data_IF_445883009556
#
_entry.id   IF_445883009556
#
_cell.length_a   1.000
_cell.length_b   1.000
_cell.length_c   1.000
_cell.angle_alpha   90.00
_cell.angle_beta   90.00
_cell.angle_gamma   90.00
#
_symmetry.space_group_name_H-M   'P 1'
#
loop_
_entity.id
_entity.type
_entity.pdbx_description
1 polymer ?
#
# COMPACT_ATOMS: atom_id res chain seq x y z
N UNK A 1 -22.64 -16.49 -42.20
CA UNK A 1 -21.71 -16.76 -41.29
C UNK A 1 -21.52 -17.93 -40.26
N UNK A 2 -20.90 -19.51 -40.63
CA UNK A 2 -21.08 -20.39 -39.81
C UNK A 2 -19.91 -20.43 -38.55
N UNK A 3 -20.44 -19.97 -37.21
CA UNK A 3 -19.88 -19.97 -36.22
C UNK A 3 -19.10 -21.38 -36.08
N UNK A 4 -17.69 -21.42 -36.04
CA UNK A 4 -16.91 -22.38 -35.52
C UNK A 4 -17.70 -23.33 -33.85
N UNK A 5 -17.68 -24.16 -33.91
CA UNK A 5 -18.20 -25.23 -32.89
C UNK A 5 -17.36 -24.84 -31.71
N UNK A 6 -16.60 -23.94 -31.71
CA UNK A 6 -15.39 -23.82 -30.44
C UNK A 6 -15.65 -22.72 -29.82
N UNK A 7 -16.24 -21.73 -30.91
CA UNK A 7 -16.88 -20.49 -30.12
C UNK A 7 -18.35 -20.49 -29.58
N UNK A 8 -18.96 -21.13 -30.33
CA UNK A 8 -20.35 -21.30 -29.74
C UNK A 8 -20.60 -22.04 -28.63
N UNK A 9 -19.82 -23.19 -28.22
CA UNK A 9 -19.56 -23.54 -26.73
C UNK A 9 -18.91 -23.37 -25.70
N UNK A 10 -17.55 -22.27 -25.92
CA UNK A 10 -17.46 -21.29 -25.40
C UNK A 10 -18.49 -20.06 -24.87
N UNK A 11 -19.24 -19.90 -26.04
CA UNK A 11 -20.06 -18.76 -25.65
C UNK A 11 -21.34 -19.25 -24.48
N UNK A 12 -21.70 -20.14 -24.57
CA UNK A 12 -22.64 -21.20 -24.55
C UNK A 12 -21.73 -21.28 -22.40
N UNK A 13 -20.65 -22.00 -22.62
CA UNK A 13 -20.37 -21.68 -20.73
C UNK A 13 -20.17 -20.31 -20.33
N UNK A 14 -19.77 -19.34 -20.91
CA UNK A 14 -19.58 -18.28 -20.80
C UNK A 14 -20.47 -17.39 -20.33
N UNK A 15 -22.08 -17.91 -20.07
CA UNK A 15 -23.06 -17.39 -20.07
C UNK A 15 -24.12 -18.56 -19.46
N UNK A 16 -23.44 -19.42 -19.02
CA UNK A 16 -24.69 -20.63 -18.10
C UNK A 16 -23.46 -21.18 -17.23
N UNK A 17 -23.90 -21.15 -16.06
CA UNK A 17 -23.85 -21.92 -14.71
C UNK A 17 -22.80 -20.69 -13.70
N UNK A 18 -21.65 -21.11 -13.26
CA UNK A 18 -21.17 -20.21 -12.02
C UNK A 18 -20.71 -19.65 -12.45
N UNK A 19 -19.41 -19.78 -13.68
CA UNK A 19 -18.93 -18.82 -14.03
C UNK A 19 -19.18 -17.51 -14.28
N UNK A 20 -20.26 -16.79 -15.14
CA UNK A 20 -21.17 -15.40 -14.86
C UNK A 20 -21.16 -14.90 -13.03
N UNK A 21 -21.55 -15.79 -12.42
CA UNK A 21 -21.36 -15.71 -10.82
C UNK A 21 -19.99 -15.06 -9.99
N UNK A 22 -18.89 -15.93 -11.26
CA UNK A 22 -17.80 -15.40 -10.56
C UNK A 22 -17.70 -13.69 -10.90
N UNK A 23 -17.64 -12.89 -11.53
CA UNK A 23 -17.49 -11.35 -11.75
C UNK A 23 -18.14 -10.89 -10.76
N UNK A 24 -19.33 -10.59 -10.42
CA UNK A 24 -20.25 -10.19 -9.18
C UNK A 24 -19.62 -10.52 -7.88
N UNK A 25 -19.16 -11.64 -7.88
CA UNK A 25 -18.78 -12.26 -6.46
C UNK A 25 -17.11 -11.61 -6.34
N UNK A 26 -16.32 -11.87 -7.28
CA UNK A 26 -14.87 -11.22 -6.98
C UNK A 26 -15.04 -9.72 -7.07
N UNK A 27 -15.47 -9.03 -7.41
CA UNK A 27 -16.02 -7.32 -7.72
C UNK A 27 -16.25 -7.25 -6.33
N UNK A 28 -17.42 -8.20 -5.91
CA UNK A 28 -17.78 -7.47 -4.03
C UNK A 28 -16.75 -7.65 -3.05
N UNK A 29 -16.07 -8.60 -3.22
CA UNK A 29 -15.17 -9.14 -2.31
C UNK A 29 -13.91 -8.09 -2.51
N UNK A 30 -13.59 -7.62 -3.07
CA UNK A 30 -12.65 -6.47 -3.69
C UNK A 30 -13.41 -5.09 -3.08
N UNK A 31 -14.35 -4.42 -3.55
CA UNK A 31 -15.28 -3.52 -3.28
C UNK A 31 -15.78 -3.39 -2.05
N UNK A 32 -15.83 -4.34 -0.81
CA UNK A 32 -16.46 -3.96 0.11
C UNK A 32 -15.39 -3.50 1.28
N UNK A 33 -14.48 -4.50 1.06
CA UNK A 33 -12.77 -3.91 2.60
C UNK A 33 -12.65 -2.49 1.17
N UNK A 34 -12.27 -2.05 0.09
CA UNK A 34 -12.39 -0.78 -0.39
C UNK A 34 -13.35 0.02 0.46
N UNK A 35 -14.66 -0.08 0.14
CA UNK A 35 -15.45 0.82 0.74
C UNK A 35 -15.39 1.30 2.08
N UNK A 36 -15.01 0.19 2.76
CA UNK A 36 -14.87 -0.01 4.42
C UNK A 36 -13.62 1.02 4.86
N UNK A 37 -12.87 0.89 4.11
CA UNK A 37 -11.17 1.31 3.95
C UNK A 37 -11.21 2.63 3.02
N UNK A 38 -11.89 3.33 2.69
CA UNK A 38 -12.17 4.71 1.80
C UNK A 38 -11.42 5.25 2.41
N UNK A 39 -11.25 6.06 3.56
CA UNK A 39 -10.80 7.08 4.12
C UNK A 39 -9.02 6.85 3.72
N UNK A 40 -8.37 5.72 3.69
CA UNK A 40 -6.95 4.96 4.07
C UNK A 40 -6.39 5.38 2.66
N UNK A 41 -7.13 5.51 1.43
CA UNK A 41 -6.74 5.16 0.32
C UNK A 41 -7.26 6.10 -0.49
N UNK A 42 -8.00 6.77 -0.29
CA UNK A 42 -8.42 7.59 -1.02
C UNK A 42 -8.10 9.09 -1.02
N UNK A 43 -6.64 9.19 -2.01
CA UNK A 43 -5.90 10.38 -2.04
C UNK A 43 -4.36 9.69 -2.24
N UNK A 44 -4.36 8.88 -2.70
CA UNK A 44 -3.10 8.51 -2.99
C UNK A 44 -3.04 7.31 -4.28
N UNK A 45 -2.20 6.99 -5.16
CA UNK A 45 -2.48 6.11 -6.49
C UNK A 45 -1.66 5.07 -5.56
N UNK A 46 -0.36 5.22 -4.74
CA UNK A 46 0.11 3.95 -4.70
C UNK A 46 -0.58 3.56 -3.20
N UNK A 47 -1.61 3.86 -2.46
CA UNK A 47 -1.72 3.75 -1.29
C UNK A 47 -3.33 2.52 -1.66
N UNK A 48 -4.06 3.30 -2.54
CA UNK A 48 -5.03 2.84 -3.30
C UNK A 48 -4.32 1.73 -4.07
N UNK A 49 -3.55 1.20 -5.23
CA UNK A 49 -3.43 0.12 -5.38
C UNK A 49 -2.89 -0.77 -4.28
N UNK A 50 -1.93 -0.79 -3.33
CA UNK A 50 -1.56 -1.26 -2.31
C UNK A 50 -2.72 -2.36 -1.76
N UNK A 51 -3.57 -1.88 -1.44
CA UNK A 51 -5.09 -2.24 -0.96
C UNK A 51 -5.91 -3.09 -2.29
N UNK A 52 -5.65 -2.39 -3.29
CA UNK A 52 -6.50 -2.99 -4.22
C UNK A 52 -5.75 -4.70 -4.58
N UNK A 53 -4.39 -4.78 -4.93
CA UNK A 53 -3.42 -5.59 -4.82
C UNK A 53 -3.41 -6.81 -3.85
N UNK A 54 -4.07 -6.28 -2.67
CA UNK A 54 -4.02 -7.27 -0.95
C UNK A 54 -5.47 -8.01 -1.78
N UNK A 55 -6.54 -6.81 -2.05
CA UNK A 55 -7.42 -7.67 -1.79
C UNK A 55 -7.44 -8.63 -3.08
N UNK A 56 -7.27 -8.43 -4.25
CA UNK A 56 -7.20 -9.39 -5.61
C UNK A 56 -6.41 -10.84 -5.17
N UNK A 57 -5.79 -10.81 -4.06
CA UNK A 57 -4.27 -11.77 -4.07
C UNK A 57 -5.13 -12.30 -2.70
N UNK A 58 -5.40 -12.10 -1.74
CA UNK A 58 -5.84 -12.17 -0.56
C UNK A 58 -7.02 -12.77 -0.28
N UNK A 59 -8.03 -12.36 -1.06
CA UNK A 59 -9.66 -12.58 -0.71
C UNK A 59 -10.18 -13.06 -2.43
N UNK A 60 -9.69 -12.40 -2.93
CA UNK A 60 -10.35 -12.80 -4.48
C UNK A 60 -9.63 -14.19 -4.81
N UNK A 61 -8.27 -14.29 -4.67
CA UNK A 61 -7.52 -15.30 -4.89
C UNK A 61 -8.04 -16.54 -4.55
N UNK A 62 -8.48 -17.04 -3.28
CA UNK A 62 -9.16 -18.17 -2.70
C UNK A 62 -10.11 -18.07 -3.34
N UNK A 63 -11.17 -17.23 -3.72
CA UNK A 63 -12.59 -17.39 -3.79
C UNK A 63 -12.63 -18.13 -5.15
N UNK A 64 -11.33 -17.51 -6.48
CA UNK A 64 -11.27 -17.98 -7.85
C UNK A 64 -11.11 -19.58 -7.66
N UNK A 65 -10.16 -19.81 -6.86
CA UNK A 65 -9.38 -21.06 -7.04
C UNK A 65 -10.40 -21.80 -6.15
N UNK A 66 -11.57 -21.39 -5.34
CA UNK A 66 -12.80 -22.06 -4.81
C UNK A 66 -13.68 -22.17 -6.12
N UNK A 67 -13.82 -21.38 -6.83
CA UNK A 67 -14.71 -21.26 -7.91
C UNK A 67 -14.06 -22.16 -9.15
N UNK A 68 -12.51 -22.39 -9.23
CA UNK A 68 -11.56 -23.28 -9.93
C UNK A 68 -12.00 -24.66 -9.73
N UNK A 69 -12.11 -24.65 -8.76
CA UNK A 69 -12.08 -26.27 -8.29
C UNK A 69 -13.69 -26.55 -8.48
N UNK A 70 -14.67 -25.78 -8.24
CA UNK A 70 -16.32 -26.10 -8.36
C UNK A 70 -16.08 -26.42 -9.58
N UNK A 71 -16.00 -25.90 -10.81
CA UNK A 71 -16.05 -26.10 -12.31
C UNK A 71 -15.13 -27.58 -12.20
N UNK A 72 -14.10 -27.57 -11.82
CA UNK A 72 -13.11 -28.60 -12.26
C UNK A 72 -13.88 -30.05 -11.41
N UNK A 73 -14.53 -29.96 -10.41
CA UNK A 73 -15.30 -31.12 -10.19
C UNK A 73 -16.75 -31.20 -10.76
N UNK A 74 -17.29 -30.65 -11.63
CA UNK A 74 -18.60 -30.32 -12.08
C UNK A 74 -19.11 -31.93 -13.08
N UNK A 75 -17.95 -32.49 -13.88
CA UNK A 75 -18.36 -33.63 -14.25
C UNK A 75 -18.76 -34.72 -13.57
N UNK A 76 -17.79 -34.45 -12.46
CA UNK A 76 -18.05 -35.66 -11.56
C UNK A 76 -19.11 -35.54 -10.66
N UNK A 77 -19.76 -34.48 -10.23
CA UNK A 77 -21.02 -34.42 -9.34
C UNK A 77 -22.37 -34.85 -10.57
N UNK A 78 -22.13 -34.53 -11.68
CA UNK A 78 -23.16 -34.52 -12.39
C UNK A 78 -23.03 -35.77 -13.39
N UNK A 79 -22.17 -36.95 -13.30
CA UNK A 79 -22.19 -38.16 -13.87
C UNK A 79 -21.88 -38.14 -14.77
N UNK A 80 -21.24 -36.79 -15.82
CA UNK A 80 -20.98 -37.04 -17.41
C UNK A 80 -19.77 -37.06 -17.65
N UNK A 81 -18.47 -37.65 -16.58
CA UNK A 81 -17.37 -37.73 -16.54
C UNK A 81 -17.02 -38.85 -18.03
N UNK A 82 -17.90 -39.85 -18.18
CA UNK A 82 -17.92 -40.98 -19.93
C UNK A 82 -17.86 -40.49 -20.49
N UNK A 83 -19.33 -39.51 -20.28
CA UNK A 83 -18.98 -38.82 -22.08
C UNK A 83 -18.31 -37.62 -22.48
N UNK A 84 -17.01 -37.69 -21.71
CA UNK A 84 -16.12 -36.97 -22.10
C UNK A 84 -15.14 -37.36 -22.95
N UNK A 85 -15.08 -38.91 -22.23
CA UNK A 85 -14.07 -39.90 -23.77
C UNK A 85 -14.59 -39.95 -24.67
N UNK A 86 -15.95 -40.13 -24.98
CA UNK A 86 -16.06 -39.70 -26.57
C UNK A 86 -16.10 -38.22 -27.66
N UNK A 87 -15.41 -37.27 -26.51
CA UNK A 87 -15.13 -36.16 -27.37
C UNK A 87 -13.82 -36.21 -28.04
N UNK A 88 -13.79 -35.85 -29.81
CA UNK A 88 -12.58 -36.02 -30.26
C UNK A 88 -11.47 -34.86 -30.14
N UNK A 89 -11.38 -34.24 -28.85
CA UNK A 89 -10.41 -33.37 -28.57
C UNK A 89 -9.39 -34.03 -28.03
N UNK A 90 -8.30 -33.01 -27.80
CA UNK A 90 -7.15 -33.66 -26.85
C UNK A 90 -7.55 -33.03 -25.58
N UNK A 91 -7.11 -33.49 -24.15
CA UNK A 91 -7.58 -33.51 -22.88
C UNK A 91 -7.29 -32.26 -22.56
N UNK A 92 -5.97 -31.28 -22.95
CA UNK A 92 -5.83 -30.31 -22.79
C UNK A 92 -6.32 -29.17 -23.21
N UNK A 93 -6.74 -29.13 -24.65
CA UNK A 93 -7.64 -28.49 -25.46
C UNK A 93 -9.21 -28.17 -24.22
N UNK A 94 -9.45 -29.70 -24.11
CA UNK A 94 -10.93 -29.38 -22.88
C UNK A 94 -10.60 -28.97 -21.66
N UNK A 95 -9.50 -29.10 -20.85
CA UNK A 95 -9.00 -28.37 -19.57
C UNK A 95 -8.95 -27.10 -19.84
N UNK A 96 -8.44 -26.86 -20.65
CA UNK A 96 -8.26 -24.88 -20.95
C UNK A 96 -9.58 -24.65 -21.20
N UNK A 97 -10.54 -24.89 -22.10
CA UNK A 97 -11.98 -24.66 -22.75
C UNK A 97 -13.03 -24.87 -21.59
N UNK A 98 -12.72 -25.37 -20.37
CA UNK A 98 -13.96 -25.65 -19.32
C UNK A 98 -13.18 -24.78 -18.07
N UNK A 99 -11.72 -24.44 -17.71
CA UNK A 99 -11.20 -23.76 -16.94
C UNK A 99 -11.39 -22.10 -17.31
N UNK A 100 -11.42 -21.99 -18.57
CA UNK A 100 -11.07 -19.88 -19.29
C UNK A 100 -12.47 -19.82 -18.97
N UNK A 101 -13.47 -19.91 -18.87
CA UNK A 101 -14.70 -18.88 -18.30
C UNK A 101 -14.60 -18.18 -17.61
N UNK A 102 -14.26 -19.12 -15.89
CA UNK A 102 -13.82 -18.80 -14.77
C UNK A 102 -12.85 -17.90 -14.78
N UNK A 103 -11.86 -17.97 -15.31
CA UNK A 103 -10.71 -17.36 -15.33
C UNK A 103 -11.14 -16.03 -15.97
N UNK A 104 -11.57 -15.56 -16.94
CA UNK A 104 -11.80 -14.82 -17.60
C UNK A 104 -13.20 -13.68 -17.48
N UNK A 105 -14.24 -14.59 -16.26
CA UNK A 105 -14.97 -13.96 -15.82
C UNK A 105 -14.17 -13.08 -14.42
N UNK A 106 -13.24 -13.71 -13.74
CA UNK A 106 -12.95 -13.60 -12.46
C UNK A 106 -11.66 -12.24 -12.77
N UNK A 107 -11.24 -12.03 -14.29
CA UNK A 107 -10.39 -11.34 -14.12
C UNK A 107 -11.71 -9.84 -14.55
N UNK A 108 -12.60 -9.91 -15.41
CA UNK A 108 -13.77 -9.36 -16.03
C UNK A 108 -14.26 -8.34 -14.29
N UNK A 109 -14.38 -8.97 -13.15
CA UNK A 109 -14.77 -8.84 -11.79
C UNK A 109 -14.11 -8.25 -11.32
N UNK A 110 -12.55 -8.36 -11.69
CA UNK A 110 -11.51 -7.49 -11.03
C UNK A 110 -11.00 -6.47 -11.68
N UNK A 111 -11.25 -6.20 -12.70
CA UNK A 111 -11.27 -5.12 -13.53
C UNK A 111 -12.34 -4.01 -13.17
N UNK A 112 -13.46 -4.54 -13.25
CA UNK A 112 -14.69 -3.72 -13.09
C UNK A 112 -14.53 -2.80 -11.56
N UNK A 113 -14.31 -3.71 -10.62
CA UNK A 113 -13.63 -3.04 -9.24
C UNK A 113 -12.59 -2.65 -9.08
N UNK A 114 -11.41 -2.18 -10.24
CA UNK A 114 -10.22 -1.36 -10.44
C UNK A 114 -10.50 -0.28 -10.86
N UNK A 115 -10.98 -0.38 -11.75
CA UNK A 115 -12.14 0.75 -12.46
C UNK A 115 -13.11 1.83 -11.77
N UNK A 116 -14.22 1.06 -10.83
CA UNK A 116 -14.79 1.92 -9.94
C UNK A 116 -13.75 2.37 -8.57
N UNK A 117 -12.56 1.82 -8.15
CA UNK A 117 -12.01 2.31 -7.36
C UNK A 117 -10.84 3.45 -7.93
N UNK A 118 -10.27 3.25 -8.96
CA UNK A 118 -9.67 4.36 -9.51
C UNK A 118 -10.56 5.45 -9.93
N UNK A 119 -11.78 5.20 -10.41
CA UNK A 119 -12.29 6.63 -10.33
C UNK A 119 -12.88 7.33 -9.11
N UNK A 120 -12.94 6.50 -7.87
CA UNK A 120 -13.04 7.02 -6.59
C UNK A 120 -11.79 7.54 -6.16
N UNK A 121 -10.85 7.25 -6.67
CA UNK A 121 -9.30 7.87 -6.22
C UNK A 121 -9.14 9.37 -7.36
N UNK A 122 -9.14 8.65 -8.06
CA UNK A 122 -9.25 9.81 -9.18
C UNK A 122 -8.94 11.74 -8.65
N UNK A 123 -10.14 12.46 -8.11
CA UNK A 123 -10.56 13.26 -7.20
C UNK A 123 -9.72 14.11 -6.20
N UNK A 124 -9.17 13.00 -5.94
CA UNK A 124 -8.28 13.22 -4.50
C UNK A 124 -6.92 13.07 -5.04
N UNK A 125 -6.29 12.90 -5.89
CA UNK A 125 -4.97 12.40 -6.06
C UNK A 125 -4.15 13.48 -6.64
N UNK A 126 -2.97 13.75 -6.29
CA UNK A 126 -1.79 14.73 -7.22
C UNK A 126 -1.16 13.95 -8.25
N UNK A 127 -0.01 14.20 -8.28
CA UNK A 127 0.98 14.04 -9.35
C UNK A 127 1.32 12.42 -9.35
N UNK A 128 1.49 11.86 -10.38
CA UNK A 128 1.32 10.24 -10.87
C UNK A 128 0.67 9.84 -11.21
N UNK A 129 0.00 8.33 -11.01
CA UNK A 129 -0.74 7.65 -11.57
C UNK A 129 -0.81 6.04 -11.62
N UNK A 130 -1.96 5.27 -11.65
CA UNK A 130 -1.99 3.94 -10.95
C UNK A 130 -1.25 3.17 -12.40
N UNK A 131 -0.33 2.36 -11.58
CA UNK A 131 0.29 0.79 -12.18
C UNK A 131 -0.50 -0.23 -12.63
N UNK A 132 -0.47 -0.07 -14.19
CA UNK A 132 -0.44 -1.47 -15.03
C UNK A 132 -0.47 -1.81 -14.79
N UNK A 133 1.25 -2.57 -14.52
CA UNK A 133 1.81 -3.47 -14.42
C UNK A 133 1.58 -4.22 -13.16
N UNK A 134 0.86 -3.37 -12.12
CA UNK A 134 0.13 -4.01 -10.81
C UNK A 134 -1.34 -4.63 -11.10
N UNK A 135 -1.67 -3.69 -12.02
CA UNK A 135 -3.31 -4.54 -12.34
C UNK A 135 -2.81 -6.15 -13.12
N UNK A 136 -2.42 -6.18 -14.01
CA UNK A 136 -1.84 -7.07 -14.72
C UNK A 136 -1.25 -8.60 -14.29
N UNK A 137 -0.32 -8.10 -12.96
CA UNK A 137 0.20 -9.48 -12.12
C UNK A 137 -1.31 -9.62 -11.19
N UNK A 138 -2.31 -8.81 -11.04
CA UNK A 138 -3.53 -9.23 -9.81
C UNK A 138 -4.12 -9.98 -11.00
N UNK A 139 -4.42 -9.19 -12.11
CA UNK A 139 -4.96 -10.69 -13.36
C UNK A 139 -4.99 -11.63 -13.58
N UNK A 140 -3.49 -11.99 -13.64
CA UNK A 140 -2.47 -13.15 -14.04
C UNK A 140 -2.95 -13.84 -12.71
N UNK A 141 -2.64 -13.39 -11.71
CA UNK A 141 -2.67 -14.24 -10.39
C UNK A 141 -4.24 -14.98 -10.55
N UNK A 142 -5.16 -14.20 -11.06
CA UNK A 142 -6.25 -14.33 -10.56
C UNK A 142 -6.85 -15.99 -11.68
N UNK A 143 -6.16 -15.60 -12.89
CA UNK A 143 -6.16 -16.77 -14.10
C UNK A 143 -5.54 -18.04 -13.36
N UNK A 144 -3.95 -17.87 -13.11
CA UNK A 144 -3.34 -18.83 -12.16
C UNK A 144 -4.42 -19.69 -11.46
N UNK A 145 -5.14 -18.80 -10.43
CA UNK A 145 -5.56 -19.59 -8.88
C UNK A 145 -7.04 -20.02 -9.53
N UNK A 146 -7.61 -19.96 -10.46
CA UNK A 146 -8.28 -20.48 -11.69
C UNK A 146 -8.09 -21.72 -11.99
N UNK A 147 -6.77 -22.14 -12.44
CA UNK A 147 -6.31 -23.33 -13.05
C UNK A 147 -5.93 -24.28 -12.42
N UNK A 148 -5.22 -23.81 -11.00
CA UNK A 148 -4.63 -24.59 -10.01
C UNK A 148 -5.85 -25.02 -9.27
N UNK A 149 -6.72 -23.74 -9.12
CA UNK A 149 -8.45 -24.79 -8.55
C UNK A 149 -9.29 -25.49 -9.32
N UNK A 150 -8.97 -25.09 -10.78
CA UNK A 150 -9.52 -26.52 -11.61
C UNK A 150 -8.96 -27.56 -11.19
N UNK A 151 -7.81 -27.99 -11.44
CA UNK A 151 -7.04 -29.24 -11.65
C UNK A 151 -6.70 -30.09 -10.25
N UNK A 152 -7.43 -29.44 -9.08
CA UNK A 152 -7.80 -29.68 -8.22
C UNK A 152 -9.08 -30.39 -8.04
N UNK A 153 -10.38 -29.83 -8.18
CA UNK A 153 -11.38 -30.19 -8.31
C UNK A 153 -11.62 -31.19 -9.56
N UNK A 154 -10.43 -31.41 -10.49
CA UNK A 154 -10.55 -32.46 -11.25
C UNK A 154 -10.00 -33.67 -10.66
N UNK A 155 -9.08 -33.41 -9.60
CA UNK A 155 -8.51 -34.33 -8.68
C UNK A 155 -8.95 -34.99 -7.79
N UNK A 156 -9.91 -34.26 -6.89
CA UNK A 156 -10.52 -34.60 -5.76
C UNK A 156 -11.86 -34.56 -5.67
N UNK A 157 -12.66 -35.30 -5.56
CA UNK A 157 -13.88 -35.76 -5.25
C UNK A 157 -15.06 -35.34 -4.26
N UNK A 158 -14.27 -34.83 -3.36
CA UNK A 158 -15.25 -34.29 -2.14
C UNK A 158 -15.51 -32.82 -2.42
N UNK A 159 -17.19 -33.16 -1.72
CA UNK A 159 -17.83 -32.15 -2.08
C UNK A 159 -17.61 -30.57 -1.40
N UNK A 160 -16.59 -30.49 -0.18
CA UNK A 160 -16.04 -29.45 0.54
C UNK A 160 -14.59 -29.33 0.34
N UNK A 161 -14.12 -30.10 -1.04
CA UNK A 161 -12.61 -29.39 -1.72
C UNK A 161 -12.48 -27.91 -2.19
N UNK A 162 -13.70 -27.56 -2.70
CA UNK A 162 -13.58 -26.03 -2.73
C UNK A 162 -13.40 -25.13 -1.93
N UNK A 163 -14.57 -25.00 -0.89
CA UNK A 163 -14.04 -24.41 0.52
C UNK A 163 -12.73 -24.55 0.94
N UNK A 164 -12.35 -25.92 1.39
CA UNK A 164 -11.19 -26.36 2.04
C UNK A 164 -9.84 -25.51 1.01
N UNK A 165 -10.18 -25.90 -0.26
CA UNK A 165 -9.21 -25.04 -0.98
C UNK A 165 -8.99 -23.96 -1.28
N UNK A 166 -9.99 -22.72 -0.88
CA UNK A 166 -10.02 -20.95 -0.08
C UNK A 166 -9.29 -20.69 0.77
N UNK A 167 -9.85 -22.08 2.30
CA UNK A 167 -9.16 -21.70 3.32
C UNK A 167 -7.80 -21.49 3.44
N UNK A 168 -7.38 -23.09 2.81
CA UNK A 168 -5.92 -23.70 2.82
C UNK A 168 -4.97 -22.57 1.63
N UNK A 169 -5.26 -22.13 0.39
CA UNK A 169 -5.18 -20.58 -0.36
C UNK A 169 -4.82 -19.50 0.67
N UNK A 170 -6.10 -19.18 1.13
CA UNK A 170 -5.41 -18.14 1.86
C UNK A 170 -4.90 -18.07 3.40
N UNK A 171 -4.68 -19.25 3.58
CA UNK A 171 -3.71 -19.42 4.89
C UNK A 171 -2.04 -19.70 4.51
N UNK A 172 -2.03 -19.93 2.92
CA UNK A 172 -0.94 -20.30 2.23
C UNK A 172 -0.25 -18.88 1.97
N UNK A 173 -1.39 -17.91 1.60
CA UNK A 173 -0.70 -16.58 1.56
C UNK A 173 -0.95 -15.70 1.74
N UNK A 174 -1.17 -15.59 3.57
CA UNK A 174 -1.45 -14.87 4.42
C UNK A 174 -0.90 -15.16 5.97
N UNK A 175 -0.34 -16.21 5.93
CA UNK A 175 0.98 -16.84 6.64
C UNK A 175 1.85 -16.21 6.51
N UNK A 176 2.84 -16.47 5.52
CA UNK A 176 3.94 -15.55 4.80
C UNK A 176 4.00 -14.23 5.26
N UNK A 177 2.97 -13.57 4.85
CA UNK A 177 3.28 -12.26 5.54
C UNK A 177 3.19 -11.28 6.96
N UNK A 178 3.58 -12.42 7.68
CA UNK A 178 4.16 -12.11 8.82
C UNK A 178 5.29 -12.35 9.40
N UNK A 179 6.30 -12.68 8.37
CA UNK A 179 7.36 -12.84 8.46
C UNK A 179 8.25 -12.18 8.04
N UNK A 180 9.13 -11.72 8.69
CA UNK A 180 10.64 -10.71 8.22
C UNK A 180 11.57 -11.38 7.51
N UNK A 181 11.82 -12.13 6.77
CA UNK A 181 12.44 -13.27 5.30
C UNK A 181 12.49 -12.50 4.00
N UNK A 182 13.33 -12.27 3.64
CA UNK A 182 13.13 -12.05 1.87
C UNK A 182 11.95 -13.09 1.02
N UNK A 183 12.51 -14.13 1.48
CA UNK A 183 11.75 -15.21 1.01
C UNK A 183 10.21 -14.76 1.01
N UNK A 184 9.64 -13.79 1.43
CA UNK A 184 8.27 -13.12 1.36
C UNK A 184 8.00 -12.68 0.13
N UNK A 185 8.71 -12.52 -0.42
CA UNK A 185 8.94 -11.06 -1.91
C UNK A 185 8.41 -12.64 -2.60
N UNK A 186 8.39 -14.00 -2.77
CA UNK A 186 7.82 -14.95 -3.58
C UNK A 186 6.74 -15.34 -3.30
N UNK A 187 5.99 -14.58 -2.03
CA UNK A 187 4.57 -14.86 -2.17
C UNK A 187 3.64 -13.18 -3.04
N UNK A 188 3.13 -14.05 -4.03
CA UNK A 188 2.08 -13.70 -4.86
C UNK A 188 1.61 -12.47 -3.93
N UNK A 189 1.36 -12.48 -2.90
CA UNK A 189 0.36 -11.59 -1.84
C UNK A 189 1.00 -10.71 -0.89
N UNK A 190 2.04 -10.88 -1.20
CA UNK A 190 3.05 -10.12 -0.23
C UNK A 190 2.47 -8.80 0.00
N UNK A 191 2.09 -7.99 0.68
CA UNK A 191 1.74 -6.34 1.17
C UNK A 191 2.65 -5.36 0.31
N UNK A 192 2.73 -4.48 -0.62
CA UNK A 192 3.89 -3.60 -1.68
C UNK A 192 3.97 -2.75 -0.60
N UNK A 193 4.54 -2.12 -0.01
CA UNK A 193 4.95 -0.37 0.08
C UNK A 193 4.85 0.25 -1.33
N UNK A 194 3.62 0.82 -1.65
CA UNK A 194 3.70 1.33 -3.39
C UNK A 194 3.68 3.20 -3.15
N UNK A 195 3.09 3.62 -2.17
CA UNK A 195 3.30 5.26 -1.64
C UNK A 195 4.70 5.59 -2.34
N UNK A 196 4.26 6.22 -3.57
CA UNK A 196 5.83 7.23 -4.04
C UNK A 196 6.82 6.29 -4.49
N UNK A 197 6.06 5.55 -4.85
CA UNK A 197 7.22 3.68 -5.34
C UNK A 197 6.81 3.15 -6.74
N UNK A 198 7.27 2.91 -7.84
CA UNK A 198 6.96 2.10 -9.15
C UNK A 198 7.73 1.19 -9.29
N UNK A 199 6.80 -0.25 -9.34
CA UNK A 199 7.85 -1.02 -9.90
C UNK A 199 9.12 -0.82 -10.80
N UNK A 200 9.79 -1.95 -11.08
CA UNK A 200 10.93 -2.01 -11.84
C UNK A 200 10.21 -2.45 -13.30
N UNK A 201 11.19 -2.14 -14.55
CA UNK A 201 10.11 -2.45 -15.64
C UNK A 201 10.70 -4.27 -15.32
N UNK A 202 12.07 -5.03 -15.01
CA UNK A 202 11.18 -6.60 -15.66
C UNK A 202 10.44 -6.91 -14.09
N UNK A 203 9.96 -6.44 -12.83
CA UNK A 203 8.89 -7.36 -12.04
C UNK A 203 8.02 -7.39 -12.58
N UNK A 204 7.13 -7.28 -13.68
CA UNK A 204 5.45 -7.85 -14.34
C UNK A 204 5.97 -8.84 -14.99
N UNK A 205 6.98 -9.05 -15.88
CA UNK A 205 7.41 -10.26 -16.36
C UNK A 205 8.07 -11.60 -15.91
N UNK A 206 8.76 -11.03 -15.12
CA UNK A 206 9.49 -11.80 -14.00
C UNK A 206 8.46 -12.35 -12.69
N UNK A 207 7.19 -11.94 -12.31
CA UNK A 207 6.02 -12.03 -11.60
C UNK A 207 5.06 -12.89 -12.30
N UNK A 208 5.27 -12.57 -13.65
CA UNK A 208 3.81 -13.33 -14.37
C UNK A 208 4.89 -14.89 -14.74
N UNK A 209 5.86 -15.09 -14.72
CA UNK A 209 6.46 -16.40 -15.09
C UNK A 209 6.49 -16.77 -13.49
N UNK A 210 6.71 -16.38 -12.91
CA UNK A 210 6.96 -16.53 -11.23
C UNK A 210 5.13 -17.66 -10.54
N UNK A 211 4.47 -16.77 -11.44
CA UNK A 211 2.95 -17.36 -10.71
C UNK A 211 2.55 -18.51 -11.32
N UNK A 212 3.00 -18.22 -12.88
CA UNK A 212 2.40 -19.09 -13.76
C UNK A 212 2.85 -19.81 -14.39
N UNK A 213 4.04 -20.44 -14.01
CA UNK A 213 4.78 -21.51 -14.65
C UNK A 213 4.52 -22.54 -13.65
N UNK A 214 4.26 -22.72 -11.96
CA UNK A 214 4.17 -23.99 -11.53
C UNK A 214 2.31 -23.95 -12.07
N UNK A 215 1.73 -23.54 -12.21
CA UNK A 215 0.40 -23.58 -12.84
C UNK A 215 0.36 -24.49 -14.20
N UNK A 216 1.14 -24.19 -15.00
CA UNK A 216 1.65 -24.46 -16.43
C UNK A 216 2.15 -25.69 -15.98
N UNK A 217 2.69 -26.23 -15.34
CA UNK A 217 3.78 -27.75 -14.97
C UNK A 217 2.31 -28.51 -14.39
N UNK A 218 1.71 -27.87 -13.63
CA UNK A 218 0.11 -28.64 -12.83
C UNK A 218 -0.26 -29.13 -14.04
N UNK A 219 -1.23 -28.19 -15.38
CA UNK A 219 -2.03 -28.28 -16.62
C UNK A 219 -1.06 -29.36 -17.19
N UNK A 220 -0.46 -29.29 -17.48
CA UNK A 220 1.09 -29.77 -18.43
C UNK A 220 0.81 -31.85 -17.56
N UNK A 221 1.54 -31.43 -16.34
CA UNK A 221 1.74 -32.87 -15.77
C UNK A 221 -0.14 -33.49 -15.60
N UNK A 222 -0.94 -32.74 -15.41
CA UNK A 222 -2.38 -33.36 -15.68
C UNK A 222 -2.95 -33.93 -16.72
N UNK A 223 -2.83 -32.81 -17.73
CA UNK A 223 -3.69 -33.45 -19.02
C UNK A 223 -2.80 -33.93 -19.88
N UNK A 224 -1.37 -34.00 -20.10
CA UNK A 224 -0.57 -34.36 -21.06
C UNK A 224 0.64 -35.23 -20.65
N UNK A 225 0.03 -35.89 -19.10
CA UNK A 225 0.74 -37.15 -18.82
C UNK A 225 2.21 -36.89 -19.52
N UNK A 226 2.66 -36.12 -19.65
CA UNK A 226 4.09 -35.86 -19.85
C UNK A 226 5.26 -35.24 -19.03
N UNK A 227 5.89 -36.04 -18.11
CA UNK A 227 6.14 -35.74 -17.08
C UNK A 227 7.30 -34.60 -17.05
N UNK A 228 8.27 -35.04 -18.11
CA UNK A 228 9.28 -34.16 -18.24
C UNK A 228 9.19 -33.12 -18.99
N UNK A 229 8.04 -32.67 -19.63
CA UNK A 229 8.04 -31.09 -20.85
C UNK A 229 7.03 -30.45 -19.10
N UNK A 230 6.99 -31.07 -18.05
CA UNK A 230 6.22 -30.11 -17.06
C UNK A 230 7.41 -29.73 -16.05
N UNK A 231 8.92 -30.42 -16.07
CA UNK A 231 9.77 -30.03 -15.87
C UNK A 231 10.58 -28.43 -16.51
N UNK A 232 9.80 -27.87 -17.68
CA UNK A 232 10.63 -27.03 -18.15
C UNK A 232 10.18 -25.57 -17.81
N UNK A 233 8.60 -25.36 -17.23
CA UNK A 233 8.21 -24.49 -17.02
C UNK A 233 8.55 -24.29 -14.78
N UNK A 234 8.86 -25.30 -14.49
CA UNK A 234 9.39 -25.63 -13.54
C UNK A 234 10.70 -25.25 -13.24
N UNK A 235 11.53 -25.41 -14.17
CA UNK A 235 12.75 -24.87 -13.92
C UNK A 235 12.84 -23.00 -14.39
N UNK A 236 11.75 -23.03 -15.37
CA UNK A 236 11.55 -21.14 -15.58
C UNK A 236 11.51 -20.87 -14.04
N UNK A 237 10.75 -20.98 -13.22
CA UNK A 237 10.04 -20.86 -12.19
C UNK A 237 11.38 -20.41 -10.76
N UNK A 238 12.19 -21.59 -11.18
CA UNK A 238 13.33 -21.62 -10.12
C UNK A 238 14.76 -20.83 -10.51
N UNK A 239 14.55 -20.77 -12.03
CA UNK A 239 15.15 -19.46 -12.80
C UNK A 239 15.28 -18.28 -11.92
N UNK A 240 13.96 -17.47 -11.72
CA UNK A 240 13.55 -16.56 -11.89
C UNK A 240 13.19 -15.85 -9.89
N UNK A 241 13.09 -17.62 -9.24
CA UNK A 241 13.10 -17.22 -7.82
C UNK A 241 13.94 -16.25 -6.84
N UNK A 242 15.06 -16.38 -7.33
CA UNK A 242 16.19 -15.79 -6.95
C UNK A 242 16.73 -14.58 -7.08
N UNK A 243 16.30 -13.74 -8.72
CA UNK A 243 15.96 -13.15 -9.22
C UNK A 243 15.29 -11.66 -8.04
N UNK A 244 13.82 -12.26 -7.43
CA UNK A 244 12.89 -12.22 -6.70
C UNK A 244 13.01 -11.81 -5.56
N UNK A 245 13.96 -12.72 -5.09
CA UNK A 245 14.68 -12.59 -3.69
C UNK A 245 15.64 -11.82 -3.03
N UNK A 246 16.31 -11.67 -4.27
CA UNK A 246 17.86 -10.81 -4.47
C UNK A 246 17.54 -9.24 -4.41
N UNK A 247 16.48 -9.05 -5.13
CA UNK A 247 15.57 -7.84 -5.66
C UNK A 247 14.94 -6.83 -4.55
N UNK A 248 14.54 -8.05 -3.29
CA UNK A 248 14.13 -7.66 -1.99
C UNK A 248 13.21 -6.31 -2.00
N UNK A 249 13.87 -5.39 -1.29
CA UNK A 249 12.71 -3.92 -1.30
C UNK A 249 13.04 -3.04 -2.51
N UNK A 250 14.37 -2.86 -3.32
CA UNK A 250 14.75 -2.63 -5.21
C UNK A 250 13.63 -3.60 -5.54
N UNK A 251 12.74 -4.26 -5.90
CA UNK A 251 11.68 -4.24 -6.53
C UNK A 251 10.68 -3.13 -7.06
N UNK A 252 10.89 -1.83 -6.34
CA UNK A 252 10.51 -0.61 -6.20
C UNK A 252 11.64 -0.01 -6.58
N UNK A 253 11.17 1.17 -7.31
CA UNK A 253 12.29 2.94 -6.77
C UNK A 253 11.33 3.80 -6.36
N UNK A 254 11.84 4.71 -5.90
CA UNK A 254 11.17 5.87 -5.97
C UNK A 254 10.49 6.49 -7.17
N UNK A 255 9.32 6.52 -7.20
CA UNK A 255 8.73 7.57 -8.59
C UNK A 255 9.77 8.73 -8.28
N UNK A 256 10.02 9.44 -9.75
CA UNK A 256 10.44 10.76 -9.18
C UNK A 256 9.58 11.53 -9.50
N UNK A 257 8.35 11.19 -10.14
CA UNK A 257 6.83 12.64 -10.07
C UNK A 257 6.79 12.92 -8.58
N UNK A 258 6.81 11.58 -7.62
CA UNK A 258 5.64 11.93 -6.15
C UNK A 258 7.62 12.18 -5.57
N UNK A 259 8.51 12.02 -5.60
CA UNK A 259 9.61 12.85 -4.62
C UNK A 259 9.69 14.23 -5.09
N UNK A 260 9.61 14.82 -6.58
CA UNK A 260 9.49 16.18 -6.73
C UNK A 260 8.41 17.02 -5.52
N UNK A 261 9.36 18.14 -4.93
CA UNK A 261 8.82 18.99 -4.25
C UNK A 261 8.09 19.86 -4.81
N UNK A 262 7.02 20.23 -4.61
CA UNK A 262 6.00 21.67 -5.17
C UNK A 262 6.09 22.54 -3.66
N UNK A 263 6.80 23.78 -4.13
CA UNK A 263 6.56 24.39 -2.98
C UNK A 263 5.83 25.90 -3.07
N UNK A 264 5.38 26.65 -1.99
CA UNK A 264 4.90 27.92 -1.84
C UNK A 264 5.67 28.63 -2.83
N UNK A 265 5.51 30.39 -2.79
CA UNK A 265 6.41 31.31 -3.33
C UNK A 265 6.75 32.09 -2.25
N UNK A 266 5.87 31.63 -0.90
CA UNK A 266 5.68 32.66 0.15
C UNK A 266 7.26 32.76 0.94
N UNK A 267 7.73 33.75 1.99
CA UNK A 267 8.59 33.20 2.96
C UNK A 267 8.12 33.15 4.76
N UNK A 268 8.46 31.93 4.80
CA UNK A 268 8.74 30.74 4.79
C UNK A 268 8.20 29.86 3.90
N UNK A 269 8.86 29.54 3.31
CA UNK A 269 8.34 28.45 2.04
C UNK A 269 7.82 26.95 2.10
N UNK A 270 6.67 26.24 2.33
CA UNK A 270 6.05 25.45 2.43
C UNK A 270 5.97 24.25 0.98
N UNK A 271 7.16 23.36 1.29
CA UNK A 271 7.10 22.40 0.23
C UNK A 271 6.19 21.28 0.51
N UNK A 272 5.52 20.47 -0.27
CA UNK A 272 5.08 19.38 -0.45
C UNK A 272 5.27 18.52 -1.61
N UNK A 273 5.10 16.95 -1.31
CA UNK A 273 5.79 16.03 -2.17
C UNK A 273 4.78 16.25 -3.28
N UNK A 274 5.32 16.09 -4.51
CA UNK A 274 4.22 16.02 -5.69
C UNK A 274 3.05 14.81 -5.95
N UNK A 275 2.55 13.73 -4.67
CA UNK A 275 1.90 13.04 -4.19
C UNK A 275 0.56 14.34 -3.40
N UNK A 276 1.34 15.32 -2.50
CA UNK A 276 0.65 16.04 -1.79
C UNK A 276 0.41 17.67 -2.95
N UNK A 277 0.60 17.50 -3.68
CA UNK A 277 0.78 18.71 -4.06
C UNK A 277 -1.02 19.65 -4.15
N UNK A 278 -2.07 19.12 -4.41
CA UNK A 278 -3.09 19.38 -3.95
C UNK A 278 -3.50 19.70 -2.48
N UNK A 279 -2.45 19.53 -1.64
CA UNK A 279 -3.07 19.62 -0.12
C UNK A 279 -1.95 20.79 -0.28
N UNK A 280 -0.91 21.95 -0.78
CA UNK A 280 -0.33 22.63 -0.85
C UNK A 280 -0.75 24.10 0.03
N UNK A 281 -2.02 24.37 -0.46
CA UNK A 281 -2.86 25.34 0.03
C UNK A 281 -3.03 25.56 1.62
N UNK A 282 -3.93 23.92 1.77
CA UNK A 282 -4.33 23.64 3.29
C UNK A 282 -3.04 23.77 4.01
N UNK A 283 -1.69 23.03 3.58
CA UNK A 283 -0.73 22.81 4.54
C UNK A 283 -0.25 24.44 4.22
N UNK A 284 -0.09 25.25 3.63
CA UNK A 284 0.34 27.22 3.86
C UNK A 284 -0.42 27.51 4.80
N UNK A 285 -2.04 27.39 4.54
CA UNK A 285 -2.92 27.46 5.82
C UNK A 285 -3.19 27.66 6.89
N UNK A 286 -2.81 26.36 7.62
CA UNK A 286 -2.68 25.42 8.36
C UNK A 286 -1.61 26.03 9.42
N UNK A 287 0.09 26.37 8.56
CA UNK A 287 1.23 26.90 8.89
C UNK A 287 1.39 28.44 9.53
N UNK A 288 -0.46 28.87 8.87
CA UNK A 288 -0.29 30.52 9.21
C UNK A 288 0.53 31.13 10.32
N UNK A 289 -0.48 30.64 11.11
CA UNK A 289 -0.64 30.76 12.52
C UNK A 289 1.07 30.81 13.07
N UNK A 290 1.29 29.64 12.88
CA UNK A 290 2.86 29.23 13.35
C UNK A 290 4.26 29.93 12.76
N UNK A 291 3.94 30.30 11.47
CA UNK A 291 4.77 31.53 10.62
C UNK A 291 4.42 32.59 11.41
N UNK A 292 3.69 33.17 11.83
CA UNK A 292 3.89 34.54 12.52
C UNK A 292 3.81 34.57 13.61
N UNK A 293 4.27 33.66 14.47
CA UNK A 293 4.71 33.73 15.74
C UNK A 293 5.87 33.04 15.71
N UNK A 294 6.73 33.16 14.36
CA UNK A 294 7.92 33.17 14.29
C UNK A 294 8.66 34.39 13.51
N UNK A 295 7.91 35.42 12.87
CA UNK A 295 8.43 36.33 12.38
C UNK A 295 9.41 37.06 13.16
N UNK A 296 10.19 37.13 12.41
CA UNK A 296 11.36 37.92 13.56
C UNK A 296 12.66 37.79 14.23
N UNK A 297 12.13 35.89 14.43
CA UNK A 297 12.87 35.23 15.33
C UNK A 297 14.54 34.51 14.02
N UNK A 298 15.41 35.02 15.25
CA UNK A 298 16.73 34.74 14.43
C UNK A 298 16.66 33.40 14.54
N UNK A 299 17.13 32.20 13.97
CA UNK A 299 17.12 31.23 13.00
C UNK A 299 15.71 29.84 13.09
N UNK A 300 14.39 30.70 13.19
CA UNK A 300 13.49 30.39 12.48
C UNK A 300 13.53 29.58 10.95
N UNK A 301 12.89 28.83 10.70
CA UNK A 301 13.19 27.85 9.40
C UNK A 301 12.68 28.38 8.47
N UNK A 302 13.56 28.75 6.90
CA UNK A 302 13.26 29.35 5.93
C UNK A 302 12.30 28.62 4.93
N UNK A 303 12.17 27.43 5.06
CA UNK A 303 11.63 26.27 4.94
C UNK A 303 10.51 24.93 5.20
N UNK A 304 9.58 24.75 5.18
CA UNK A 304 8.84 23.95 5.86
C UNK A 304 8.78 22.85 4.81
N UNK A 305 9.65 21.39 4.82
CA UNK A 305 9.37 20.37 3.89
C UNK A 305 9.15 18.85 3.88
N UNK A 306 8.57 18.05 3.07
CA UNK A 306 8.22 17.18 3.38
C UNK A 306 9.52 16.49 3.05
N UNK A 307 9.87 15.31 4.32
CA UNK A 307 10.84 14.68 3.90
C UNK A 307 10.17 13.54 3.71
N UNK A 308 11.01 11.95 3.28
CA UNK A 308 10.87 10.97 3.20
C UNK A 308 11.01 10.40 4.34
N UNK A 309 10.17 8.97 5.04
CA UNK A 309 10.57 8.76 6.41
C UNK A 309 11.72 8.07 6.28
N UNK A 310 12.60 8.95 7.53
CA UNK A 310 13.78 8.21 7.94
C UNK A 310 14.72 9.07 7.63
N UNK A 311 14.90 10.03 6.34
CA UNK A 311 15.36 11.20 5.69
C UNK A 311 15.78 12.32 6.80
N UNK A 312 16.62 12.65 6.69
CA UNK A 312 17.47 14.03 7.34
C UNK A 312 16.70 15.50 6.27
N UNK A 313 16.06 16.04 7.42
CA UNK A 313 15.45 17.62 6.95
C UNK A 313 17.35 18.13 5.92
N UNK A 314 16.83 18.75 5.05
CA UNK A 314 17.97 19.77 4.65
C UNK A 314 18.02 20.69 5.49
N UNK A 315 19.61 21.67 5.57
CA UNK A 315 19.56 22.41 6.47
C UNK A 315 19.10 23.78 6.70
N UNK A 316 18.70 24.23 7.22
CA UNK A 316 17.40 25.35 7.45
C UNK A 316 16.31 25.10 7.20
N UNK A 317 16.10 23.77 6.92
CA UNK A 317 14.22 23.35 6.93
C UNK A 317 14.00 22.68 8.02
N UNK A 318 12.67 22.90 8.20
CA UNK A 318 11.84 22.02 9.44
C UNK A 318 11.14 20.73 8.64
N UNK A 319 11.15 19.78 9.07
CA UNK A 319 10.35 18.46 8.40
C UNK A 319 8.70 19.36 8.62
N UNK A 320 8.12 18.56 7.51
CA UNK A 320 6.48 18.42 8.03
C UNK A 320 6.38 17.49 8.46
N UNK A 321 4.97 17.10 8.73
CA UNK A 321 4.05 15.92 9.62
C UNK A 321 4.25 15.10 8.08
N UNK A 322 4.15 13.43 8.48
CA UNK A 322 4.10 12.59 7.49
C UNK A 322 2.33 12.40 7.05
N UNK A 323 2.02 12.27 5.73
CA UNK A 323 0.66 12.50 5.22
C UNK A 323 0.20 11.01 5.06
N UNK A 324 0.00 10.52 5.80
CA UNK A 324 -0.51 9.13 5.87
C UNK A 324 -2.09 9.39 5.83
N UNK A 325 -2.59 8.73 4.68
CA UNK A 325 -3.74 8.85 4.02
C UNK A 325 -4.83 7.81 5.20
N UNK A 326 -6.10 8.58 5.45
CA UNK A 326 -6.79 8.03 6.41
C UNK A 326 -6.74 8.49 7.88
N UNK A 327 -5.51 9.14 8.05
CA UNK A 327 -4.82 9.53 9.41
C UNK A 327 -4.55 11.25 9.54
N UNK A 328 -4.06 11.44 8.70
CA UNK A 328 -3.51 13.01 8.67
C UNK A 328 -4.05 13.80 7.63
N UNK A 329 -4.46 13.00 6.56
CA UNK A 329 -5.03 13.42 5.34
C UNK A 329 -6.10 12.36 5.37
N UNK A 330 -7.34 12.64 4.58
CA UNK A 330 -8.58 12.37 4.13
C UNK A 330 -9.48 12.68 3.05
N UNK A 331 -9.45 12.39 2.15
CA UNK A 331 -10.10 12.49 0.62
C UNK A 331 -9.28 14.24 -0.07
N UNK A 332 -8.17 14.22 0.60
CA UNK A 332 -7.08 15.83 0.28
C UNK A 332 -7.43 16.38 0.84
N UNK A 333 -7.95 16.44 1.96
CA UNK A 333 -8.10 17.08 3.31
C UNK A 333 -7.14 17.13 4.17
N UNK A 334 -6.69 17.98 5.17
CA UNK A 334 -6.14 17.72 6.36
C UNK A 334 -7.60 18.25 7.14
N UNK A 335 -7.75 16.67 8.22
CA UNK A 335 -9.56 17.17 8.88
C UNK A 335 -8.93 18.03 10.22
N UNK A 336 -7.56 17.72 10.45
CA UNK A 336 -7.44 18.68 11.62
C UNK A 336 -6.35 19.70 11.44
N UNK A 337 -6.01 21.21 10.60
CA UNK A 337 -5.09 22.17 10.72
C UNK A 337 -4.63 22.15 11.94
N UNK A 338 -5.43 22.06 12.87
CA UNK A 338 -4.15 22.52 14.01
C UNK A 338 -3.88 21.40 14.88
N UNK A 339 -4.09 20.16 14.92
CA UNK A 339 -3.01 19.28 14.85
C UNK A 339 -1.90 19.43 14.04
N UNK A 340 -2.09 19.98 12.51
CA UNK A 340 -1.16 19.49 11.84
C UNK A 340 -0.13 20.49 11.62
N UNK A 341 -0.57 21.89 12.34
CA UNK A 341 0.39 22.81 12.33
C UNK A 341 1.06 22.53 14.15
N UNK A 342 0.24 21.86 14.85
CA UNK A 342 1.48 21.43 16.30
C UNK A 342 1.89 19.80 16.26
N UNK A 343 2.02 19.27 15.19
CA UNK A 343 2.77 18.34 14.66
C UNK A 343 3.96 18.79 14.03
N UNK A 344 3.51 19.82 13.26
CA UNK A 344 4.76 20.48 12.76
C UNK A 344 5.49 21.34 13.50
N UNK A 345 5.07 22.13 14.95
CA UNK A 345 5.57 22.46 15.64
C UNK A 345 6.58 21.34 16.19
N UNK A 346 5.94 20.61 16.87
CA UNK A 346 6.69 19.33 17.50
C UNK A 346 8.18 18.96 16.55
N UNK A 347 7.53 18.71 15.61
CA UNK A 347 8.89 18.28 14.63
C UNK A 347 9.97 19.44 14.59
N UNK A 348 9.16 21.01 14.52
CA UNK A 348 10.51 21.62 14.72
C UNK A 348 10.92 22.11 16.17
N UNK A 349 10.24 21.58 17.38
CA UNK A 349 11.34 21.68 18.72
C UNK A 349 11.91 20.04 18.80
N UNK A 350 11.65 18.87 18.05
CA UNK A 350 12.55 17.51 17.97
C UNK A 350 14.12 17.53 17.59
N UNK A 351 14.78 17.10 17.98
CA UNK A 351 16.11 16.91 18.17
C UNK A 351 16.53 15.48 17.93
N UNK A 352 17.33 15.46 16.67
CA UNK A 352 18.11 14.16 16.53
C UNK A 352 18.92 13.56 17.70
N UNK A 353 18.51 13.69 18.63
CA UNK A 353 19.68 12.56 19.49
C UNK A 353 19.80 11.24 19.88
N UNK A 354 20.81 10.56 20.09
CA UNK A 354 20.76 9.20 20.41
C UNK A 354 20.33 8.94 21.27
N UNK A 355 19.52 7.53 21.31
CA UNK A 355 18.33 7.08 22.27
C UNK A 355 19.20 6.83 23.89
N UNK A 356 20.03 6.87 23.92
CA UNK A 356 20.95 6.83 25.71
C UNK A 356 20.56 8.40 26.13
N UNK A 357 20.33 9.42 25.37
CA UNK A 357 19.60 10.90 25.62
C UNK A 357 18.34 11.14 26.12
N UNK A 358 17.79 10.38 25.16
CA UNK A 358 16.20 10.56 24.62
C UNK A 358 15.38 9.44 26.20
N UNK A 359 16.22 8.42 26.07
CA UNK A 359 15.56 7.56 27.59
C UNK A 359 16.19 7.97 29.06
N UNK A 360 17.30 8.92 29.11
CA UNK A 360 17.55 9.34 29.97
C UNK A 360 16.77 9.68 31.28
N UNK A 361 17.09 9.60 32.34
CA UNK A 361 16.13 9.76 33.43
C UNK A 361 16.78 11.12 34.03
N UNK A 362 17.36 11.51 33.72
CA UNK A 362 18.42 12.90 34.46
C UNK A 362 17.37 13.99 34.29
N UNK A 363 17.15 15.06 35.39
CA UNK A 363 16.11 16.45 35.47
C UNK A 363 16.55 17.30 34.27
N UNK A 364 17.76 17.11 33.81
CA UNK A 364 18.30 18.02 32.82
C UNK A 364 17.25 17.43 31.48
N UNK A 365 17.28 16.25 30.75
CA UNK A 365 16.87 15.74 29.98
C UNK A 365 15.69 15.54 30.03
N UNK A 366 14.93 15.52 30.95
CA UNK A 366 13.07 16.23 31.45
C UNK A 366 12.98 17.64 31.26
N UNK A 367 13.74 18.40 31.92
CA UNK A 367 13.64 19.81 31.54
C UNK A 367 13.39 19.87 30.08
N UNK A 368 14.47 19.78 29.33
CA UNK A 368 14.98 19.75 27.88
C UNK A 368 13.31 19.46 27.19
N UNK A 369 12.60 18.36 27.43
CA UNK A 369 11.65 17.98 26.62
C UNK A 369 10.40 18.44 26.52
N UNK A 370 10.06 19.05 28.40
CA UNK A 370 8.98 19.87 28.80
C UNK A 370 9.47 20.68 28.30
N UNK A 371 10.27 21.67 27.90
CA UNK A 371 10.84 22.99 27.31
C UNK A 371 9.77 22.96 25.62
N UNK A 372 10.52 21.57 25.05
CA UNK A 372 10.42 21.36 23.76
C UNK A 372 8.65 21.48 23.56
N UNK A 373 7.87 20.58 24.11
CA UNK A 373 6.68 20.45 24.53
C UNK A 373 5.93 22.33 24.23
N UNK A 374 6.03 22.95 25.59
CA UNK A 374 5.64 23.65 26.14
C UNK A 374 5.78 24.87 24.49
N UNK A 375 7.48 24.57 24.01
CA UNK A 375 7.47 25.86 22.57
C UNK A 375 6.44 25.27 21.96
N UNK A 376 6.52 24.29 21.30
CA UNK A 376 5.93 23.36 20.29
C UNK A 376 4.26 23.76 20.75
N UNK A 377 3.68 24.01 21.99
CA UNK A 377 2.44 24.38 22.04
C UNK A 377 2.03 25.83 21.88
N UNK A 378 3.02 26.44 22.33
CA UNK A 378 3.17 28.07 22.56
C UNK A 378 3.22 28.24 20.75
N UNK A 379 3.55 27.54 19.54
CA UNK A 379 3.90 27.62 18.33
C UNK A 379 2.86 27.56 17.73
N UNK A 380 1.61 26.13 17.95
CA UNK A 380 0.97 25.82 17.37
C UNK A 380 0.00 24.97 18.95
N UNK A 381 -0.94 25.89 19.26
CA UNK A 381 -1.39 25.57 20.29
C UNK A 381 -2.80 24.73 19.68
N UNK A 382 -2.41 23.51 20.61
CA UNK A 382 -3.46 22.23 20.31
C UNK A 382 -4.59 21.94 21.82
N UNK A 383 -5.81 21.94 21.76
CA UNK A 383 -6.78 21.52 22.65
C UNK A 383 -6.16 19.68 23.02
N UNK A 384 -6.44 19.80 24.39
CA UNK A 384 -5.93 18.85 24.74
C UNK A 384 -4.66 17.74 24.42
N UNK A 385 -3.63 18.78 23.64
CA UNK A 385 -2.43 18.05 23.64
C UNK A 385 -1.95 17.81 25.03
N UNK A 386 -1.22 16.64 25.46
CA UNK A 386 -0.52 15.79 26.47
C UNK A 386 0.68 17.10 27.00
N UNK A 387 0.67 17.95 28.03
CA UNK A 387 1.48 18.69 28.28
C UNK A 387 1.55 18.41 29.90
N UNK A 388 2.75 18.07 30.43
CA UNK A 388 3.12 17.65 32.07
C UNK A 388 2.18 19.09 32.85
N UNK A 389 1.22 19.14 33.24
CA UNK A 389 0.59 20.33 34.34
C UNK A 389 1.75 20.92 35.25
N UNK A 390 2.23 20.05 35.52
CA UNK A 390 3.37 21.09 36.93
C UNK A 390 4.50 22.16 35.90
N UNK A 391 5.44 21.15 35.06
CA UNK A 391 6.81 21.65 34.14
C UNK A 391 6.39 22.05 32.85
N UNK A 392 5.91 21.47 32.41
CA UNK A 392 5.28 22.00 31.41
C UNK A 392 4.50 23.01 30.93
N UNK A 393 2.93 22.96 31.78
CA UNK A 393 2.68 24.12 32.29
C UNK A 393 2.99 25.17 32.48
N UNK A 394 4.29 25.13 33.42
CA UNK A 394 5.01 26.51 34.17
C UNK A 394 5.43 27.11 32.87
N UNK A 395 5.77 25.85 32.02
CA UNK A 395 6.92 27.05 30.83
C UNK A 395 6.26 27.42 29.49
N UNK A 396 5.16 27.17 29.20
CA UNK A 396 4.23 27.61 28.81
C UNK A 396 3.82 28.65 29.45
N UNK A 397 3.49 28.76 30.16
CA UNK A 397 2.82 30.17 31.50
C UNK A 397 3.60 31.06 30.89
N UNK A 398 5.17 30.80 31.72
CA UNK A 398 6.20 31.76 31.36
C UNK A 398 6.65 32.31 29.94
N UNK A 399 6.87 31.38 28.60
CA UNK A 399 6.66 31.81 27.12
C UNK A 399 5.70 32.57 26.89
N UNK A 400 4.48 32.81 27.32
CA UNK A 400 3.36 33.07 27.17
C UNK A 400 3.41 34.86 27.89
N UNK A 401 4.11 34.60 29.18
CA UNK A 401 4.20 35.96 29.84
C UNK A 401 5.11 36.95 29.63
N UNK A 402 5.94 36.59 28.82
CA UNK A 402 7.02 36.73 27.88
C UNK A 402 6.54 38.38 27.01
N UNK A 403 7.65 39.30 27.03
CA UNK A 403 7.59 40.53 25.79
C UNK A 403 7.62 40.03 24.64
N UNK A 404 7.28 40.34 23.67
CA UNK A 404 7.52 39.87 22.51
C UNK A 404 8.86 40.10 21.89
N UNK A 405 9.58 41.21 22.59
CA UNK A 405 10.86 41.21 22.03
C UNK A 405 11.96 40.34 22.72
N UNK A 406 11.50 40.26 23.65
CA UNK A 406 12.22 38.81 24.96
C UNK A 406 12.34 37.93 24.66
N UNK A 407 10.78 37.31 24.02
CA UNK A 407 10.30 35.86 23.29
C UNK A 407 11.55 35.74 22.31
N UNK A 408 11.20 36.64 21.37
CA UNK A 408 12.14 36.66 19.77
C UNK A 408 13.57 35.94 19.95
N UNK A 409 13.97 36.93 21.17
CA UNK A 409 15.61 36.88 21.06
C UNK A 409 15.64 35.50 22.22
N UNK A 410 14.61 35.01 23.25
CA UNK A 410 14.75 33.74 23.49
C UNK A 410 14.84 32.78 22.54
N UNK A 411 13.39 32.63 21.51
CA UNK A 411 13.11 31.52 20.88
C UNK A 411 14.17 31.54 19.96
N UNK A 412 15.01 32.29 19.60
CA UNK A 412 16.00 32.81 19.05
C UNK A 412 17.57 31.77 19.34
N UNK A 413 17.78 31.98 20.94
CA UNK A 413 18.45 31.54 21.61
C UNK A 413 18.03 29.53 21.49
N UNK A 414 16.94 29.11 21.77
CA UNK A 414 16.47 27.90 22.03
C UNK A 414 16.55 27.47 19.97
N UNK A 415 15.90 27.88 19.08
CA UNK A 415 16.09 27.03 18.18
C UNK A 415 17.79 26.99 17.29
N UNK A 416 18.97 28.18 18.48
CA UNK A 416 20.12 27.67 17.96
C UNK A 416 20.77 26.34 18.53
N UNK A 417 20.03 26.05 19.07
CA UNK A 417 20.39 24.51 20.52
C UNK A 417 19.91 23.38 20.13
N UNK A 418 18.84 23.28 18.80
CA UNK A 418 18.08 22.10 18.18
C UNK A 418 18.80 21.08 17.80
N UNK A 419 19.91 21.62 17.42
CA UNK A 419 21.45 20.94 16.89
C UNK A 419 22.00 19.90 17.84
N UNK A 420 22.14 19.96 19.30
CA UNK A 420 22.68 20.04 20.36
C UNK A 420 21.74 18.79 21.34
N UNK A 421 22.32 17.94 21.78
CA UNK A 421 22.05 16.91 22.09
C UNK A 421 22.49 17.13 23.74
N UNK A 422 22.96 18.25 24.67
CA UNK A 422 23.36 18.93 25.93
C UNK A 422 22.37 19.72 26.28
N UNK A 423 21.03 18.69 27.08
CA UNK A 423 20.19 19.36 27.78
C UNK A 423 20.74 20.30 28.35
N UNK A 424 21.40 20.72 29.11
CA UNK A 424 21.86 21.68 29.80
C UNK A 424 22.78 23.14 28.51
N UNK A 425 22.69 22.88 27.28
CA UNK A 425 22.37 23.85 26.01
C UNK A 425 21.02 24.65 25.82
N UNK A 426 19.72 23.81 26.33
CA UNK A 426 18.37 24.51 25.84
C UNK A 426 18.59 25.59 27.06
N UNK A 427 18.13 26.73 26.61
CA UNK A 427 18.28 28.04 27.64
C UNK A 427 16.97 27.76 28.48
N UNK A 428 17.20 28.45 29.84
CA UNK A 428 16.32 28.23 31.20
C UNK A 428 15.23 29.15 30.56
N UNK A 429 13.66 28.37 30.91
CA UNK A 429 12.28 29.64 31.04
C UNK A 429 12.92 29.75 32.10
#
# INVERSE_FOLDING_TARGET
PVRHPARAAFGAELRRGIAPWTAPAVALTIAVPMISKAPQWQGGWGDTQELLHSCATLLAGPLVAAAGCWQGGREHRRGTAALWLSVPRGRPAQSVMAALPVAVWAVVGHLLAVVGVLAATWPYTGAGGPSVGMVAVDAWFLVCAAFTGFVVGRLWRWRLAAPVLAAATYLALGAPTYTSSDLRFLNPAEQYYLAGRVPVAWFVPVMVVWAGAPVLALVIGYAARRRLLALVPLAAAALVAPLIVSGGDDLFRPDPVAERLICTEAVPRVCVSGLDGPLLSQASDALAGLRSRLDGVAGAPQRYVHVPEGGPAPAGAAPLPNHTRGWTVVRGRLPDPADYAHQTALRLAERDCPLAVIMAEDPAARRMWETDEAVAQWLAPLDGAWLDPDLGGTYLARLTAMGGAERRAWLGRYLATRTSCDPKAVPAL
#
